data_IF_853948520125
#
_entry.id   IF_853948520125
#
_cell.length_a   1.000
_cell.length_b   1.000
_cell.length_c   1.000
_cell.angle_alpha   90.00
_cell.angle_beta   90.00
_cell.angle_gamma   90.00
#
_symmetry.space_group_name_H-M   'P 1'
#
loop_
_entity.id
_entity.type
_entity.pdbx_description
1 polymer ?
#
# COMPACT_ATOMS: atom_id res chain seq x y z
N UNK A 1 14.65 18.63 22.02
CA UNK A 1 14.21 17.48 21.21
C UNK A 1 14.03 17.86 19.97
N UNK A 2 14.11 16.68 18.97
CA UNK A 2 14.08 17.36 17.79
C UNK A 2 12.92 16.69 17.58
N UNK A 3 12.44 17.69 16.45
CA UNK A 3 10.73 17.83 16.12
C UNK A 3 11.24 15.99 15.32
N UNK A 4 9.49 15.84 15.83
CA UNK A 4 9.18 13.94 15.18
C UNK A 4 8.95 14.37 13.81
N UNK A 5 10.09 13.17 12.70
CA UNK A 5 9.13 13.48 11.46
C UNK A 5 7.70 13.19 10.92
N UNK A 6 6.84 13.78 10.07
CA UNK A 6 5.82 13.44 9.75
C UNK A 6 5.28 12.34 8.28
N UNK A 7 4.62 11.65 7.94
CA UNK A 7 4.42 11.17 6.96
C UNK A 7 2.86 10.77 6.64
N UNK A 8 2.70 11.33 5.51
CA UNK A 8 0.91 11.34 5.06
C UNK A 8 0.83 10.11 3.93
N UNK A 9 0.11 9.14 4.35
CA UNK A 9 -0.12 7.84 3.48
C UNK A 9 -1.62 8.30 2.61
N UNK A 10 -1.90 8.20 1.16
CA UNK A 10 -3.21 8.51 0.96
C UNK A 10 -3.27 7.52 -0.64
N UNK A 11 -4.65 7.17 -0.19
CA UNK A 11 -5.24 6.90 -1.85
C UNK A 11 -5.88 8.54 -2.04
N UNK A 12 -5.14 9.04 -3.21
CA UNK A 12 -5.56 10.51 -3.50
C UNK A 12 -7.00 10.71 -4.15
N UNK A 13 -7.45 11.81 -4.19
CA UNK A 13 -8.76 12.56 -5.08
C UNK A 13 -8.67 11.94 -5.84
N UNK A 14 -9.60 11.02 -6.22
CA UNK A 14 -10.16 10.39 -7.48
C UNK A 14 -11.17 9.63 -7.83
N UNK A 15 -11.56 9.40 -8.81
CA UNK A 15 -13.08 8.57 -9.00
C UNK A 15 -13.00 7.67 -8.50
N UNK A 16 -13.97 6.88 -7.58
CA UNK A 16 -13.79 5.91 -6.90
C UNK A 16 -13.80 4.67 -7.69
N UNK A 17 -12.58 3.32 -7.08
CA UNK A 17 -11.84 2.46 -7.67
C UNK A 17 -11.62 1.64 -7.00
N UNK A 18 -10.97 0.66 -7.72
CA UNK A 18 -10.15 -0.71 -6.78
C UNK A 18 -8.67 -0.25 -7.33
N UNK A 19 -7.83 -0.18 -5.97
CA UNK A 19 -6.52 0.39 -6.25
C UNK A 19 -5.58 -0.69 -5.78
N UNK A 20 -6.14 -1.81 -5.68
CA UNK A 20 -5.37 -3.44 -5.63
C UNK A 20 -4.24 -3.61 -6.60
N UNK A 21 -2.95 -3.34 -6.63
CA UNK A 21 -2.23 -3.63 -7.79
C UNK A 21 -2.61 -4.52 -8.74
N UNK A 22 -3.53 -5.93 -8.44
CA UNK A 22 -3.49 -7.40 -9.07
C UNK A 22 -4.72 -6.23 -9.97
N UNK A 23 -5.48 -5.85 -9.59
CA UNK A 23 -6.89 -5.50 -10.26
C UNK A 23 -7.48 -4.27 -9.53
N UNK A 24 -7.27 -3.38 -10.91
CA UNK A 24 -6.97 -1.83 -11.03
C UNK A 24 -8.40 -1.75 -12.01
N UNK A 25 -9.25 -1.09 -11.57
CA UNK A 25 -10.59 -0.87 -12.06
C UNK A 25 -11.26 0.36 -11.87
N UNK A 26 -11.99 1.33 -12.80
CA UNK A 26 -13.45 1.58 -12.31
C UNK A 26 -14.52 1.47 -11.56
N UNK A 27 -14.89 1.67 -10.93
CA UNK A 27 -16.20 1.00 -10.17
C UNK A 27 -17.60 2.01 -10.72
N UNK A 28 -17.70 2.49 -11.35
CA UNK A 28 -18.48 3.63 -12.07
C UNK A 28 -19.56 2.70 -12.79
N UNK A 29 -19.27 1.26 -13.12
CA UNK A 29 -20.43 0.59 -13.82
C UNK A 29 -20.72 -0.91 -13.01
N UNK A 30 -20.00 -1.02 -11.47
CA UNK A 30 -20.03 -2.36 -11.29
C UNK A 30 -21.28 -2.32 -9.89
N UNK A 31 -21.80 -3.38 -10.06
CA UNK A 31 -22.47 -3.43 -8.92
C UNK A 31 -21.57 -3.27 -7.60
N UNK A 32 -21.92 -2.20 -6.54
CA UNK A 32 -21.21 -1.64 -5.71
C UNK A 32 -20.30 -2.31 -4.27
N UNK A 33 -18.81 -2.08 -4.85
CA UNK A 33 -17.98 -2.71 -4.29
C UNK A 33 -17.57 -1.85 -3.13
N UNK A 34 -18.06 -2.61 -2.36
CA UNK A 34 -17.65 -1.39 -0.88
C UNK A 34 -15.96 -1.16 -0.62
N UNK A 35 -15.83 -0.18 -0.25
CA UNK A 35 -14.52 0.33 0.03
C UNK A 35 -13.61 -0.43 0.82
N UNK A 36 -12.54 -1.09 0.34
CA UNK A 36 -11.75 -2.00 0.61
C UNK A 36 -10.59 -0.94 1.82
N UNK A 37 -10.65 -1.68 3.01
CA UNK A 37 -9.43 -0.99 3.91
C UNK A 37 -7.89 -0.79 2.55
N UNK A 38 -7.50 0.38 3.27
CA UNK A 38 -5.96 0.55 2.47
C UNK A 38 -4.75 -0.13 2.92
N UNK A 39 -5.35 -1.51 3.09
CA UNK A 39 -4.10 -2.21 3.83
C UNK A 39 -2.37 -2.22 3.64
N UNK A 40 -2.75 -1.82 2.21
CA UNK A 40 -1.00 -2.08 1.75
C UNK A 40 -0.23 -0.46 2.43
N UNK A 41 -1.08 0.82 2.54
CA UNK A 41 -0.62 2.22 2.92
C UNK A 41 -0.72 1.92 4.43
N UNK A 42 -1.71 0.88 5.03
CA UNK A 42 -1.29 0.27 6.45
C UNK A 42 -0.50 -0.09 6.83
N UNK A 43 -0.01 -1.14 5.92
CA UNK A 43 1.63 -2.04 6.07
C UNK A 43 2.75 -0.40 6.26
N UNK A 44 2.85 0.14 5.38
CA UNK A 44 3.45 1.24 4.88
C UNK A 44 3.79 2.07 6.06
N UNK A 45 2.50 2.15 6.74
CA UNK A 45 2.38 3.24 8.34
C UNK A 45 2.89 3.03 8.96
N UNK A 46 2.65 1.53 9.44
CA UNK A 46 3.09 0.66 10.73
C UNK A 46 4.61 0.62 10.51
N UNK A 47 5.77 0.33 9.26
CA UNK A 47 6.48 0.85 9.08
C UNK A 47 7.29 1.90 9.25
N UNK A 48 6.84 2.90 8.77
CA UNK A 48 6.69 4.44 8.74
C UNK A 48 6.81 4.90 10.79
N UNK A 49 5.65 3.92 11.62
CA UNK A 49 5.70 4.33 13.07
C UNK A 49 7.10 3.39 13.66
N UNK A 50 7.53 2.35 13.23
CA UNK A 50 8.52 1.55 13.41
C UNK A 50 10.11 2.40 13.14
N UNK A 51 9.89 2.94 12.15
CA UNK A 51 11.18 4.04 12.73
C UNK A 51 10.93 5.04 13.30
N UNK A 52 9.93 5.73 13.70
CA UNK A 52 9.93 7.03 14.52
C UNK A 52 9.16 7.76 14.16
N UNK A 53 8.45 7.80 12.65
CA UNK A 53 7.81 8.80 11.98
C UNK A 53 6.44 9.11 12.98
N UNK A 54 5.66 9.92 12.77
CA UNK A 54 4.24 10.49 13.03
C UNK A 54 3.53 9.94 11.48
N UNK A 55 3.06 8.73 11.60
CA UNK A 55 2.12 8.38 10.76
C UNK A 55 0.72 8.76 10.51
N UNK A 56 -0.04 9.06 8.94
CA UNK A 56 -1.49 9.48 9.03
C UNK A 56 -1.65 9.04 7.63
N UNK A 57 -3.06 8.08 8.02
CA UNK A 57 -3.63 7.82 6.60
C UNK A 57 -4.79 8.70 6.34
N UNK A 58 -4.85 8.40 4.78
CA UNK A 58 -6.10 9.18 4.39
C UNK A 58 -6.21 8.47 2.68
N UNK A 59 -7.97 8.22 2.76
CA UNK A 59 -8.51 7.60 1.87
C UNK A 59 -9.48 8.91 1.14
N UNK A 60 -8.71 9.57 0.23
CA UNK A 60 -9.47 10.94 -0.34
C UNK A 60 -10.72 10.49 -1.49
N UNK A 61 -10.70 9.24 -1.78
CA UNK A 61 -11.80 8.76 -2.81
C UNK A 61 -13.12 8.19 -1.78
N UNK A 62 -12.97 8.68 -0.39
CA UNK A 62 -14.29 8.43 0.26
C UNK A 62 -14.66 9.60 0.74
N UNK A 63 -13.34 10.66 1.55
CA UNK A 63 -14.10 12.06 1.74
C UNK A 63 -12.74 12.65 2.24
N UNK A 64 -13.05 13.90 2.21
CA UNK A 64 -11.46 14.88 2.53
C UNK A 64 -11.40 15.72 2.35
N UNK A 65 -10.46 16.82 2.46
CA UNK A 65 -9.57 17.83 1.89
C UNK A 65 -7.63 17.64 1.89
N UNK A 66 -7.31 17.28 0.49
CA UNK A 66 -6.14 17.12 0.63
C UNK A 66 -5.04 18.52 1.13
N UNK A 67 -5.90 19.64 0.44
CA UNK A 67 -4.97 20.51 1.08
C UNK A 67 -4.76 20.91 2.24
N UNK A 68 -6.21 20.74 2.88
CA UNK A 68 -6.34 21.36 4.02
C UNK A 68 -5.75 20.27 5.29
N UNK A 69 -5.56 19.13 4.94
CA UNK A 69 -4.79 17.97 6.02
C UNK A 69 -3.10 18.68 5.37
N UNK A 70 -2.56 18.51 4.24
CA UNK A 70 -1.32 18.72 4.00
C UNK A 70 -0.47 20.43 4.50
N UNK A 71 -1.66 21.17 4.74
CA UNK A 71 -1.57 22.89 5.71
C UNK A 71 -1.30 22.50 7.49
N UNK A 72 -2.04 21.26 7.64
CA UNK A 72 -2.74 21.13 8.77
C UNK A 72 -1.67 20.31 9.66
N UNK A 73 -1.25 19.08 8.76
CA UNK A 73 -0.22 17.74 9.42
C UNK A 73 1.20 18.59 9.22
N UNK A 74 1.11 18.75 8.01
CA UNK A 74 2.45 19.65 7.37
C UNK A 74 3.77 18.35 7.64
N UNK A 75 3.45 17.25 6.57
CA UNK A 75 4.23 15.93 6.19
C UNK A 75 5.39 16.50 5.69
N UNK A 76 6.54 15.92 6.45
CA UNK A 76 7.67 15.75 5.81
C UNK A 76 8.01 15.06 4.31
N UNK A 77 7.24 13.33 4.45
CA UNK A 77 6.91 12.73 3.19
C UNK A 77 5.23 12.44 2.89
N UNK A 78 5.16 12.66 1.69
CA UNK A 78 3.95 12.28 1.34
C UNK A 78 4.15 10.79 0.63
N UNK A 79 3.47 9.55 0.74
CA UNK A 79 3.21 8.58 -0.08
C UNK A 79 2.08 8.26 -0.38
N UNK A 80 1.86 8.26 -2.29
CA UNK A 80 0.56 8.08 -2.98
C UNK A 80 0.41 6.63 -3.52
N UNK A 81 -0.51 5.87 -3.27
CA UNK A 81 -0.88 4.44 -3.60
C UNK A 81 -1.19 5.03 -5.07
N UNK A 82 -0.65 5.08 -6.33
CA UNK A 82 -1.12 5.36 -7.68
C UNK A 82 -1.76 4.35 -8.28
N UNK A 83 -2.64 4.27 -9.86
CA UNK A 83 -3.12 3.48 -10.04
C UNK A 83 -3.27 3.93 -11.86
N UNK A 84 -3.06 2.83 -12.83
CA UNK A 84 -3.16 3.10 -14.12
C UNK A 84 -4.22 3.70 -14.81
N UNK A 85 -5.53 3.81 -14.43
CA UNK A 85 -6.77 4.17 -14.76
C UNK A 85 -7.02 5.58 -14.10
N UNK A 86 -6.04 5.86 -12.76
CA UNK A 86 -6.61 7.65 -12.62
C UNK A 86 -5.10 8.20 -12.43
N UNK A 87 -4.61 7.67 -12.99
CA UNK A 87 -2.89 8.43 -13.15
C UNK A 87 -2.33 9.75 -12.93
N UNK A 88 -3.44 10.33 -13.74
CA UNK A 88 -3.58 11.50 -13.97
C UNK A 88 -3.84 12.65 -12.75
N UNK A 89 -4.80 11.54 -12.15
CA UNK A 89 -5.44 12.54 -10.85
C UNK A 89 -4.44 12.53 -9.73
N UNK A 90 -3.89 11.10 -9.66
CA UNK A 90 -2.93 10.25 -8.58
C UNK A 90 -2.01 11.41 -8.59
N UNK A 91 -1.43 11.98 -9.57
CA UNK A 91 -0.08 13.19 -10.01
C UNK A 91 -0.28 14.10 -9.71
N UNK A 92 -1.35 14.59 -10.33
CA UNK A 92 -1.89 15.76 -9.72
C UNK A 92 -1.72 16.42 -8.25
N UNK A 93 -2.41 15.23 -7.25
CA UNK A 93 -2.57 15.14 -6.01
C UNK A 93 -0.98 15.43 -5.15
N UNK A 94 0.31 14.70 -6.03
CA UNK A 94 1.72 15.15 -5.53
C UNK A 94 2.16 15.96 -6.06
N UNK A 95 1.59 16.74 -7.17
CA UNK A 95 1.48 18.22 -7.95
C UNK A 95 1.42 19.45 -6.48
N UNK A 96 0.01 19.28 -6.49
CA UNK A 96 -0.59 20.12 -5.06
C UNK A 96 0.07 20.00 -3.92
N UNK A 97 0.57 18.88 -3.33
CA UNK A 97 1.78 18.66 -2.72
C UNK A 97 3.00 19.36 -2.47
N UNK A 98 3.57 19.05 -3.33
CA UNK A 98 4.93 20.18 -3.52
C UNK A 98 4.67 21.69 -4.00
N UNK A 99 3.34 22.11 -4.30
CA UNK A 99 3.40 23.43 -4.51
C UNK A 99 2.87 24.12 -2.94
N UNK A 100 2.26 23.04 -2.12
CA UNK A 100 2.19 23.63 -0.86
C UNK A 100 3.44 23.73 -0.20
N UNK A 101 3.84 22.75 0.23
CA UNK A 101 5.14 22.56 0.35
C UNK A 101 6.23 21.86 -0.55
N UNK A 102 7.11 22.89 -0.98
CA UNK A 102 8.18 22.12 -2.08
C UNK A 102 9.58 21.36 -1.41
N UNK A 103 9.49 21.25 -0.31
CA UNK A 103 10.30 20.76 0.62
C UNK A 103 10.01 18.97 1.32
N UNK A 104 8.92 18.75 0.70
CA UNK A 104 8.28 17.69 1.02
C UNK A 104 8.71 16.46 0.16
N UNK A 105 9.22 15.67 0.72
CA UNK A 105 9.39 14.18 -0.08
C UNK A 105 8.34 13.17 -0.62
N UNK A 106 8.72 13.26 -1.85
CA UNK A 106 6.93 12.66 -2.88
C UNK A 106 7.24 11.46 -2.98
N UNK A 107 6.45 10.21 -2.72
CA UNK A 107 6.71 8.79 -3.17
C UNK A 107 5.92 8.20 -3.55
N UNK A 108 5.82 8.05 -4.70
CA UNK A 108 4.77 6.74 -5.19
C UNK A 108 4.95 5.63 -5.49
N UNK A 109 3.92 4.91 -5.30
CA UNK A 109 3.81 3.40 -5.56
C UNK A 109 2.65 2.62 -6.51
N UNK A 110 2.77 1.67 -6.80
CA UNK A 110 1.52 0.78 -7.80
C UNK A 110 2.49 0.29 -9.03
N UNK A 111 1.19 -0.51 -9.80
CA UNK A 111 1.40 -1.18 -10.75
C UNK A 111 1.65 -0.48 -11.58
N UNK A 112 1.77 0.57 -11.88
CA UNK A 112 1.95 1.77 -12.83
C UNK A 112 3.29 1.58 -13.66
N UNK A 113 4.29 1.75 -12.03
CA UNK A 113 5.76 1.58 -12.17
C UNK A 113 6.35 0.38 -13.02
N UNK A 114 5.70 -0.95 -13.07
CA UNK A 114 5.95 -1.77 -14.04
C UNK A 114 6.52 -1.97 -15.68
N UNK A 115 5.30 -0.70 -15.89
CA UNK A 115 6.32 -0.53 -17.53
C UNK A 115 6.26 0.96 -17.73
N UNK A 116 5.58 2.12 -17.04
CA UNK A 116 5.49 3.72 -17.22
C UNK A 116 6.46 4.44 -15.85
N UNK A 117 7.42 3.31 -15.19
CA UNK A 117 8.52 3.87 -14.16
C UNK A 117 9.03 5.08 -14.66
N UNK A 118 10.00 4.63 -15.56
CA UNK A 118 11.14 5.51 -16.11
C UNK A 118 9.82 7.44 -16.78
N UNK A 119 8.88 7.18 -17.65
CA UNK A 119 8.12 8.12 -18.49
C UNK A 119 7.49 8.89 -16.76
N UNK A 120 7.04 8.17 -16.16
CA UNK A 120 6.40 8.95 -14.87
C UNK A 120 7.54 10.12 -14.68
N UNK A 121 8.83 9.00 -13.56
CA UNK A 121 9.29 10.23 -13.42
C UNK A 121 10.34 11.28 -14.41
N UNK A 122 10.34 10.86 -15.39
CA UNK A 122 10.76 11.96 -16.60
C UNK A 122 10.14 13.39 -16.98
N UNK A 123 8.40 13.21 -16.57
CA UNK A 123 7.65 13.67 -17.49
C UNK A 123 6.90 14.72 -15.97
N UNK A 124 7.49 14.37 -15.05
CA UNK A 124 7.10 15.07 -13.40
C UNK A 124 7.85 15.16 -12.38
N UNK A 125 8.53 16.61 -12.68
CA UNK A 125 9.41 17.17 -11.77
C UNK A 125 9.02 16.87 -10.18
N UNK A 126 7.61 16.96 -9.96
CA UNK A 126 7.20 16.88 -8.66
C UNK A 126 7.18 16.08 -8.02
N UNK A 127 7.67 14.54 -8.43
CA UNK A 127 7.68 13.21 -7.91
C UNK A 127 9.36 13.20 -7.55
N UNK A 128 9.89 12.73 -6.36
CA UNK A 128 11.03 12.35 -5.86
C UNK A 128 11.41 11.12 -6.44
N UNK A 129 10.40 10.06 -5.76
CA UNK A 129 10.53 8.66 -5.98
C UNK A 129 9.68 7.74 -6.27
N UNK A 130 9.90 7.02 -7.24
CA UNK A 130 9.19 5.75 -7.44
C UNK A 130 9.04 4.70 -7.08
N UNK A 131 8.14 3.61 -6.24
CA UNK A 131 8.45 2.39 -6.11
C UNK A 131 8.10 1.44 -6.90
N UNK A 132 8.93 0.52 -7.31
CA UNK A 132 8.28 -0.90 -8.47
C UNK A 132 8.61 -2.01 -7.36
N UNK A 133 7.40 -2.54 -7.14
CA UNK A 133 7.35 -4.22 -6.46
C UNK A 133 6.82 -3.80 -4.92
N UNK A 134 7.00 -4.89 -4.09
CA UNK A 134 6.88 -4.94 -2.62
C UNK A 134 7.42 -3.54 -2.17
N UNK A 135 6.61 -2.51 -1.53
CA UNK A 135 7.25 -1.30 -1.41
C UNK A 135 7.71 -1.33 0.59
N UNK A 136 7.23 -2.03 1.40
CA UNK A 136 7.90 -2.09 3.12
C UNK A 136 9.21 -1.91 3.18
N UNK A 137 9.90 -2.66 2.72
CA UNK A 137 11.67 -2.61 2.70
C UNK A 137 12.20 -1.28 1.78
N UNK A 138 11.83 -1.14 0.94
CA UNK A 138 11.93 -0.34 -0.01
C UNK A 138 11.76 1.38 0.60
N UNK A 139 10.56 1.55 1.43
CA UNK A 139 10.21 2.81 2.02
C UNK A 139 10.82 2.71 3.59
N UNK A 140 11.12 1.91 4.25
CA UNK A 140 12.08 1.94 5.39
C UNK A 140 13.17 2.73 5.24
N UNK A 141 13.84 1.80 3.68
CA UNK A 141 15.50 2.43 3.66
C UNK A 141 15.52 3.80 2.83
N UNK A 142 14.15 4.62 2.62
CA UNK A 142 13.84 5.91 2.01
C UNK A 142 14.34 6.87 3.50
N UNK A 143 13.29 6.49 4.14
CA UNK A 143 13.03 7.24 5.44
C UNK A 143 14.04 7.10 6.57
N UNK A 144 14.59 6.16 6.96
CA UNK A 144 16.59 5.76 6.97
C UNK A 144 17.63 6.88 6.05
N UNK A 145 16.61 7.48 5.27
CA UNK A 145 17.91 8.37 4.38
C UNK A 145 19.00 7.67 3.54
N UNK A 146 18.86 6.22 3.64
CA UNK A 146 19.84 5.64 3.24
C UNK A 146 20.43 6.51 1.42
N UNK A 147 21.37 6.37 1.00
CA UNK A 147 22.29 6.42 0.03
C UNK A 147 20.98 6.03 -1.28
N UNK A 148 20.40 6.44 -2.33
CA UNK A 148 19.73 6.70 -3.47
C UNK A 148 19.81 5.27 -4.04
N UNK A 149 20.94 5.31 -4.45
CA UNK A 149 22.29 4.21 -5.22
C UNK A 149 22.36 2.61 -4.72
N UNK A 150 21.85 2.61 -3.26
CA UNK A 150 21.67 1.49 -2.40
C UNK A 150 20.41 0.73 -2.21
N UNK A 151 19.30 1.93 -2.62
CA UNK A 151 18.01 1.20 -2.17
C UNK A 151 17.53 0.81 -3.81
N UNK A 152 16.93 -0.32 -3.13
CA UNK A 152 16.80 -1.27 -4.67
C UNK A 152 14.73 -1.06 -4.84
N UNK A 153 14.82 -0.84 -6.23
CA UNK A 153 13.77 -1.16 -6.32
C UNK A 153 13.11 0.54 -6.21
N UNK A 154 13.88 1.81 -6.82
CA UNK A 154 13.41 3.05 -7.11
C UNK A 154 13.81 3.57 -8.29
N UNK A 155 12.49 4.18 -8.87
CA UNK A 155 13.40 5.24 -9.74
C UNK A 155 13.29 6.46 -9.23
N UNK A 156 14.23 7.36 -9.53
CA UNK A 156 14.79 8.78 -9.06
C UNK A 156 15.47 9.49 -10.11
N UNK A 157 15.63 10.57 -9.60
CA UNK A 157 16.03 11.69 -10.58
C UNK A 157 17.35 11.95 -10.01
N UNK A 158 18.46 11.75 -11.07
CA UNK A 158 19.78 12.51 -10.36
C UNK A 158 20.34 13.32 -11.92
N UNK A 159 20.80 14.67 -11.87
CA UNK A 159 21.46 15.71 -12.87
C UNK A 159 20.47 15.74 -13.81
N UNK A 160 19.29 15.55 -13.86
CA UNK A 160 18.21 15.56 -14.73
C UNK A 160 18.05 13.99 -15.41
N UNK A 161 18.36 13.52 -15.19
CA UNK A 161 18.39 12.04 -15.87
C UNK A 161 17.30 11.04 -14.97
N UNK A 162 16.72 10.38 -15.14
CA UNK A 162 15.99 9.10 -14.27
C UNK A 162 16.95 8.05 -14.20
N UNK A 163 16.87 7.57 -12.99
CA UNK A 163 17.48 6.35 -12.86
C UNK A 163 16.64 5.77 -12.34
N UNK A 164 17.34 3.94 -12.42
CA UNK A 164 16.72 3.09 -12.04
C UNK A 164 17.50 1.50 -10.92
N UNK A 165 17.51 1.19 -9.95
CA UNK A 165 18.11 0.83 -9.27
C UNK A 165 18.06 -0.54 -9.37
N UNK A 166 17.57 -1.37 -10.18
CA UNK A 166 17.16 -2.41 -10.02
C UNK A 166 15.78 -3.32 -9.33
N UNK A 167 15.58 -4.46 -9.82
CA UNK A 167 14.78 -5.13 -8.58
C UNK A 167 14.93 -5.46 -7.66
N UNK A 168 14.47 -5.28 -6.49
CA UNK A 168 14.43 -5.47 -5.17
C UNK A 168 13.59 -7.43 -5.49
N UNK A 169 14.56 -7.96 -4.38
CA UNK A 169 13.79 -9.36 -4.21
C UNK A 169 12.35 -9.23 -3.30
N UNK A 170 11.44 -10.24 -3.50
CA UNK A 170 10.25 -10.18 -2.95
C UNK A 170 10.49 -10.33 -1.64
N UNK A 171 9.71 -9.95 -0.24
CA UNK A 171 9.92 -10.50 0.91
C UNK A 171 9.51 -12.10 1.04
N UNK A 172 10.74 -13.13 1.69
CA UNK A 172 10.24 -14.18 1.70
C UNK A 172 9.64 -14.33 2.85
N UNK A 173 9.85 -13.75 4.46
CA UNK A 173 9.22 -13.71 5.63
C UNK A 173 8.08 -12.99 5.26
N UNK A 174 6.69 -13.04 5.59
CA UNK A 174 5.84 -12.20 5.53
C UNK A 174 5.78 -12.01 7.26
N UNK A 175 5.82 -12.85 7.97
CA UNK A 175 5.55 -12.41 9.63
C UNK A 175 7.02 -11.55 10.31
N UNK A 176 7.98 -11.40 9.52
CA UNK A 176 8.75 -10.09 9.79
C UNK A 176 8.10 -8.88 9.72
N UNK A 177 7.14 -8.63 8.76
CA UNK A 177 6.25 -7.66 8.93
C UNK A 177 5.71 -6.91 9.64
N UNK A 178 4.89 -5.93 10.29
CA UNK A 178 4.22 -5.54 11.34
C UNK A 178 2.66 -5.82 10.79
N UNK A 179 2.12 -5.73 11.69
CA UNK A 179 0.58 -5.98 11.17
C UNK A 179 0.35 -4.58 10.97
N UNK A 180 -0.95 -4.49 9.68
CA UNK A 180 -1.34 -3.13 9.45
C UNK A 180 -1.88 -2.23 10.33
N UNK A 181 -1.51 -0.77 10.18
CA UNK A 181 -1.64 0.58 11.48
C UNK A 181 -3.37 0.39 11.61
N UNK A 182 -4.18 0.13 11.63
CA UNK A 182 -5.31 -0.17 11.55
C UNK A 182 -6.19 1.15 12.39
N UNK A 183 -5.25 1.71 13.59
CA UNK A 183 -5.64 2.36 14.10
C UNK A 183 -5.62 3.89 13.43
N UNK A 184 -5.10 4.05 12.67
CA UNK A 184 -4.90 5.20 11.64
C UNK A 184 -5.86 5.48 10.93
N UNK A 185 -6.98 4.69 10.43
CA UNK A 185 -8.08 4.55 9.64
C UNK A 185 -9.38 4.09 10.39
N UNK A 186 -10.61 5.15 9.97
CA UNK A 186 -11.83 4.88 10.59
C UNK A 186 -12.64 3.65 10.00
N UNK A 187 -12.28 2.60 10.58
CA UNK A 187 -12.68 1.13 10.67
C UNK A 187 -13.88 0.58 10.23
N UNK A 188 -15.46 1.67 11.17
CA UNK A 188 -16.39 1.56 10.51
C UNK A 188 -16.76 1.31 9.19
N UNK A 189 -16.12 2.27 8.32
CA UNK A 189 -16.25 2.06 6.68
C UNK A 189 -16.72 1.45 6.08
N UNK A 190 -15.57 0.19 6.32
CA UNK A 190 -15.22 -0.91 5.95
C UNK A 190 -16.21 -1.94 6.14
N UNK A 191 -17.21 -2.07 5.24
CA UNK A 191 -18.35 -3.21 5.16
C UNK A 191 -18.69 -4.24 4.71
N UNK A 192 -18.95 -5.08 5.02
CA UNK A 192 -19.37 -6.25 3.97
C UNK A 192 -21.05 -5.73 2.90
N UNK A 193 -21.09 -5.50 1.76
CA UNK A 193 -22.05 -5.40 0.96
C UNK A 193 -23.14 -6.13 1.09
N UNK A 194 -23.29 -7.19 1.64
CA UNK A 194 -24.05 -8.84 1.93
C UNK A 194 -24.69 -8.16 3.47
N UNK A 195 -23.72 -7.65 3.82
CA UNK A 195 -24.62 -8.11 5.35
C UNK A 195 -24.43 -6.38 6.55
N UNK A 196 -23.83 -5.65 5.97
CA UNK A 196 -23.43 -4.22 6.22
C UNK A 196 -22.68 -4.67 7.65
N UNK A 197 -21.82 -5.66 7.90
CA UNK A 197 -21.12 -5.72 8.87
C UNK A 197 -19.72 -5.25 8.65
N UNK A 198 -18.80 -4.71 9.64
CA UNK A 198 -17.55 -4.07 9.59
C UNK A 198 -16.78 -5.76 9.21
N UNK A 199 -16.18 -5.35 8.15
CA UNK A 199 -14.76 -5.86 7.70
C UNK A 199 -13.53 -5.83 7.80
N UNK A 200 -12.52 -7.00 8.47
CA UNK A 200 -11.16 -6.43 8.51
C UNK A 200 -10.39 -7.09 6.76
N UNK A 201 -9.42 -7.21 6.53
CA UNK A 201 -8.77 -7.48 5.15
C UNK A 201 -7.95 -7.81 5.82
N UNK A 202 -7.27 -9.25 5.46
CA UNK A 202 -5.97 -10.10 6.42
C UNK A 202 -5.34 -10.81 4.86
N UNK A 203 -3.91 -10.00 4.89
CA UNK A 203 -3.01 -10.58 3.86
C UNK A 203 -2.29 -11.81 4.55
N UNK A 204 -3.06 -13.09 3.83
CA UNK A 204 -2.24 -14.09 4.08
C UNK A 204 -1.46 -14.97 3.80
N UNK A 205 -0.61 -14.68 2.21
CA UNK A 205 0.08 -14.75 1.07
C UNK A 205 -0.07 -13.91 0.22
N UNK A 206 1.67 -13.62 -0.49
CA UNK A 206 1.28 -13.60 -1.49
C UNK A 206 2.16 -14.17 -2.92
N UNK A 207 2.00 -13.82 -3.80
CA UNK A 207 2.27 -14.44 -5.20
C UNK A 207 1.85 -16.16 -5.89
N UNK A 208 1.84 -15.99 -7.33
CA UNK A 208 1.46 -16.83 -7.70
C UNK A 208 2.05 -17.72 -8.72
N UNK A 209 2.17 -18.92 -8.55
CA UNK A 209 2.42 -19.58 -9.26
C UNK A 209 2.24 -19.95 -11.32
N UNK A 210 1.06 -19.61 -11.19
CA UNK A 210 0.73 -19.36 -12.55
C UNK A 210 0.67 -17.92 -13.34
N UNK A 211 1.18 -18.33 -14.72
CA UNK A 211 0.93 -17.08 -15.52
C UNK A 211 0.24 -16.56 -16.52
N UNK A 212 -0.96 -16.84 -15.81
CA UNK A 212 -1.92 -16.48 -17.05
C UNK A 212 -1.85 -15.04 -17.60
N UNK A 213 -1.68 -14.81 -18.83
CA UNK A 213 -1.34 -13.48 -19.41
C UNK A 213 -2.19 -12.53 -19.15
N UNK A 214 -3.43 -12.49 -18.69
CA UNK A 214 -4.41 -11.22 -18.39
C UNK A 214 -4.00 -10.82 -16.65
N UNK A 215 -3.22 -11.37 -16.04
CA UNK A 215 -3.25 -11.43 -14.54
C UNK A 215 -1.85 -10.47 -14.00
N UNK A 216 -1.67 -9.88 -13.37
CA UNK A 216 -0.65 -9.23 -12.50
C UNK A 216 -0.24 -9.42 -10.92
N UNK A 217 -0.63 -10.79 -11.25
CA UNK A 217 -0.59 -11.59 -9.74
C UNK A 217 1.11 -12.03 -9.71
N UNK A 218 1.52 -12.21 -10.81
CA UNK A 218 3.01 -12.90 -10.69
C UNK A 218 4.17 -11.65 -11.20
N UNK A 219 3.97 -10.86 -11.95
CA UNK A 219 4.95 -9.37 -11.84
C UNK A 219 4.48 -8.65 -10.65
N UNK A 220 3.61 -8.20 -9.66
CA UNK A 220 3.49 -7.55 -8.81
C UNK A 220 4.22 -8.60 -7.48
N UNK A 221 3.66 -9.90 -7.53
CA UNK A 221 3.86 -10.75 -6.02
C UNK A 221 4.58 -11.85 -5.94
N UNK A 222 5.43 -11.89 -7.61
CA UNK A 222 6.47 -12.95 -7.90
C UNK A 222 5.30 -14.23 -8.41
N UNK A 223 6.13 -15.37 -8.33
CA UNK A 223 6.10 -16.83 -9.13
C UNK A 223 5.97 -17.59 -7.75
N UNK A 224 6.83 -17.35 -6.46
CA UNK A 224 7.02 -18.32 -5.43
C UNK A 224 6.06 -18.03 -4.88
N UNK A 225 4.94 -18.78 -4.03
CA UNK A 225 3.92 -18.13 -3.22
C UNK A 225 4.25 -17.94 -1.46
N UNK A 226 4.01 -17.06 -1.36
CA UNK A 226 5.11 -16.84 0.46
C UNK A 226 3.89 -16.50 0.97
N UNK A 227 4.16 -17.63 2.10
CA UNK A 227 2.80 -17.77 3.54
C UNK A 227 3.37 -16.96 4.90
N UNK A 228 2.26 -16.23 5.44
CA UNK A 228 2.43 -16.06 6.90
C UNK A 228 2.19 -17.50 7.49
N UNK A 229 2.88 -17.73 8.98
CA UNK A 229 2.56 -18.68 9.21
C UNK A 229 0.36 -18.48 10.42
N UNK A 230 0.59 -19.70 10.44
CA UNK A 230 -0.90 -19.82 10.50
C UNK A 230 -1.45 -19.04 12.48
N UNK A 231 -0.11 -19.08 13.15
CA UNK A 231 -0.04 -18.17 14.64
C UNK A 231 -0.05 -16.59 14.06
N UNK A 232 0.65 -16.56 12.93
CA UNK A 232 0.61 -14.71 12.92
C UNK A 232 -0.55 -14.15 12.41
N UNK A 233 -0.90 -15.05 11.66
CA UNK A 233 -2.65 -14.57 10.90
C UNK A 233 -3.37 -14.27 12.33
N UNK A 234 -3.16 -16.05 12.92
CA UNK A 234 -4.93 -15.83 14.35
C UNK A 234 -4.18 -14.57 15.18
N UNK A 235 -2.92 -14.35 15.57
CA UNK A 235 -2.42 -12.74 16.17
C UNK A 235 -3.04 -11.97 16.00
N UNK A 236 -3.10 -11.78 14.23
CA UNK A 236 -3.77 -10.55 13.41
C UNK A 236 -5.41 -10.75 14.15
N UNK A 237 -5.74 -11.63 13.88
CA UNK A 237 -7.59 -11.67 13.98
C UNK A 237 -7.66 -11.11 15.42
N UNK A 238 -7.12 -11.80 15.96
CA UNK A 238 -7.26 -11.33 17.83
C UNK A 238 -6.88 -10.14 18.21
N UNK A 239 -6.17 -9.50 17.84
CA UNK A 239 -6.05 -7.62 17.64
C UNK A 239 -7.32 -6.85 16.80
N UNK A 240 -7.49 -7.92 15.98
CA UNK A 240 -8.61 -7.24 15.08
C UNK A 240 -10.19 -7.22 15.96
N UNK A 241 -10.19 -8.37 16.48
CA UNK A 241 -11.20 -8.83 17.52
C UNK A 241 -11.21 -7.64 19.23
N UNK A 242 -9.91 -7.90 19.46
CA UNK A 242 -9.88 -7.06 20.94
C UNK A 242 -9.84 -6.03 20.86
N UNK A 243 -8.91 -5.28 20.27
CA UNK A 243 -8.68 -3.71 19.78
C UNK A 243 -9.68 -2.52 19.00
N UNK A 244 -10.43 -3.68 17.80
CA UNK A 244 -11.16 -3.02 16.71
C UNK A 244 -12.40 -3.21 16.89
N UNK A 245 -12.77 -4.28 17.71
CA UNK A 245 -14.11 -4.94 18.04
C UNK A 245 -14.67 -5.28 16.38
N UNK A 246 -13.77 -6.24 15.50
CA UNK A 246 -14.04 -6.53 13.65
C UNK A 246 -13.80 -7.85 14.34
N UNK A 247 -14.85 -8.82 13.76
CA UNK A 247 -15.43 -9.87 13.73
C UNK A 247 -15.70 -10.70 12.02
N UNK A 248 -15.78 -10.01 11.03
CA UNK A 248 -15.77 -10.27 9.84
C UNK A 248 -14.38 -10.15 8.87
N UNK A 249 -14.23 -10.98 8.60
CA UNK A 249 -12.65 -11.04 7.77
C UNK A 249 -12.29 -11.57 6.32
N UNK A 250 -12.08 -10.86 5.61
CA UNK A 250 -11.57 -11.06 4.27
C UNK A 250 -10.09 -11.35 4.24
N UNK A 251 -10.06 -12.85 3.80
CA UNK A 251 -8.15 -13.22 3.38
C UNK A 251 -8.40 -12.67 2.06
N UNK A 252 -7.01 -11.99 1.96
CA UNK A 252 -6.88 -11.34 0.17
C UNK A 252 -5.30 -12.35 0.44
N UNK A 253 -5.61 -13.13 -1.05
CA UNK A 253 -4.57 -14.00 -1.21
C UNK A 253 -5.04 -14.03 -3.15
N UNK A 254 -3.25 -14.35 -3.66
CA UNK A 254 -3.60 -14.40 -4.93
C UNK A 254 -4.23 -16.54 -4.92
N UNK A 255 -3.82 -17.01 -4.35
CA UNK A 255 -4.56 -18.35 -4.23
C UNK A 255 -4.45 -19.54 -3.15
N UNK A 256 -5.54 -19.04 -2.37
CA UNK A 256 -5.64 -19.56 -1.03
C UNK A 256 -5.48 -20.73 -1.21
N UNK A 257 -6.00 -21.84 -1.90
CA UNK A 257 -6.29 -23.21 -1.29
C UNK A 257 -5.36 -23.81 -2.25
N UNK A 258 -4.19 -23.38 -2.79
CA UNK A 258 -3.17 -24.46 -3.38
C UNK A 258 -2.25 -25.04 -2.42
N UNK A 259 -1.81 -24.73 -1.28
CA UNK A 259 -1.68 -25.90 -0.07
C UNK A 259 -2.92 -26.38 0.79
N UNK A 260 -3.52 -27.57 0.53
CA UNK A 260 -4.78 -28.30 1.68
C UNK A 260 -3.88 -28.33 3.02
N UNK A 261 -2.65 -28.69 2.91
CA UNK A 261 -2.57 -28.96 4.62
C UNK A 261 -2.63 -27.60 5.25
N UNK A 262 -1.83 -26.51 4.51
CA UNK A 262 -1.61 -24.97 5.35
C UNK A 262 -2.93 -24.45 5.43
N UNK A 263 -3.98 -24.25 4.37
CA UNK A 263 -5.31 -23.92 4.59
C UNK A 263 -6.29 -24.62 5.46
N UNK A 264 -6.06 -25.92 5.71
CA UNK A 264 -7.11 -26.56 6.78
C UNK A 264 -6.40 -26.26 8.44
N UNK A 265 -4.72 -26.30 8.31
CA UNK A 265 -4.23 -25.86 9.56
C UNK A 265 -4.74 -24.94 10.06
N UNK A 266 -5.36 -23.31 9.06
CA UNK A 266 -5.77 -21.80 9.17
C UNK A 266 -7.21 -21.87 9.44
N UNK A 267 -7.97 -22.62 8.96
CA UNK A 267 -9.23 -23.19 9.10
C UNK A 267 -9.42 -23.71 10.66
N UNK A 268 -8.58 -24.37 10.93
CA UNK A 268 -8.57 -25.21 11.97
C UNK A 268 -8.40 -24.21 13.57
N UNK A 269 -7.54 -23.62 13.29
CA UNK A 269 -7.13 -22.10 14.33
C UNK A 269 -7.72 -21.11 14.29
N UNK A 270 -8.72 -20.81 13.12
CA UNK A 270 -9.88 -20.16 13.71
C UNK A 270 -11.41 -20.40 14.27
N UNK A 271 -11.45 -21.76 14.14
CA UNK A 271 -12.99 -22.51 14.44
C UNK A 271 -12.87 -22.30 16.13
#
# INVERSE_FOLDING_TARGET
>A
MTEKKRILLIYPPSPVMNREDRCQQPTKDLIVIPPLPPTDLMYLAAIAEREGLEAKIKDYSQSGNLEQDLREFKPDYLVVNIATPSLEHDLDAIRKAKEINPEIITIAKGAAFLTLGEKILAEHEFLDFGILGEAEETLKEILEEQEKTRILGIYYKENGNVKFTGNRAFIEDLDSLPFPARHLVDNSIYRRPDNNKVQATIKVERGCPFHCFFCLATPVSGAKVRRRSVENIVAEIRECVEKYNIRNFLFWSDIFNLDKKWTMDLCQAII
#
